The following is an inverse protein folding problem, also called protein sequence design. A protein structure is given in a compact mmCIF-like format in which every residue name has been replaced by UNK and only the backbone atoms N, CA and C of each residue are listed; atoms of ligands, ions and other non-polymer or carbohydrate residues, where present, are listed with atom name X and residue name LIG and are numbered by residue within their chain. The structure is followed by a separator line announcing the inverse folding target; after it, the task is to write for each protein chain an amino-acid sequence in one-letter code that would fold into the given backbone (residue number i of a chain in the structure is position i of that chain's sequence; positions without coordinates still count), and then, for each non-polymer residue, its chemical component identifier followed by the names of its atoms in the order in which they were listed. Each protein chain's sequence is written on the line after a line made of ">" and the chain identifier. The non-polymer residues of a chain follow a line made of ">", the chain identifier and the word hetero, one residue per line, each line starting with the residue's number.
data_IF_509214052260
#
_entry.id   IF_509214052260
#
_cell.length_a   1.000
_cell.length_b   1.000
_cell.length_c   1.000
_cell.angle_alpha   90.00
_cell.angle_beta   90.00
_cell.angle_gamma   90.00
#
_symmetry.space_group_name_H-M   'P 1'
#
loop_
_entity.id
_entity.type
_entity.pdbx_description
1 polymer ?
#
# COMPACT_ATOMS: atom_id res chain seq x y z
N UNK A 1 11.45 -20.28 50.52
CA UNK A 1 10.06 -19.25 50.00
C UNK A 1 10.72 -18.19 49.65
N UNK A 2 9.77 -18.76 48.25
CA UNK A 2 9.64 -17.84 46.86
C UNK A 2 8.93 -16.58 47.32
N UNK A 3 9.29 -15.01 46.72
CA UNK A 3 8.57 -14.29 46.62
C UNK A 3 8.83 -13.50 45.37
N UNK A 4 7.69 -14.14 44.36
CA UNK A 4 7.68 -13.56 42.41
C UNK A 4 7.09 -11.94 42.90
N UNK A 5 7.88 -10.76 42.57
CA UNK A 5 7.34 -9.88 42.22
C UNK A 5 7.01 -9.84 41.04
N UNK A 6 5.82 -9.65 41.12
CA UNK A 6 5.30 -9.82 39.26
C UNK A 6 5.16 -7.64 39.12
N UNK A 7 6.15 -7.26 38.30
CA UNK A 7 5.91 -5.91 37.41
C UNK A 7 4.38 -5.30 37.45
N UNK A 8 3.80 -4.79 37.79
CA UNK A 8 2.45 -4.18 37.45
C UNK A 8 3.46 -2.96 36.87
N UNK A 9 2.44 -3.40 35.31
CA UNK A 9 2.38 -2.69 33.89
C UNK A 9 2.07 -1.20 33.97
N UNK A 10 2.69 -0.15 33.41
CA UNK A 10 2.60 1.53 33.57
C UNK A 10 1.27 1.68 33.31
N UNK A 11 0.02 2.29 34.46
CA UNK A 11 -1.13 2.61 34.44
C UNK A 11 -0.19 4.49 34.85
N UNK A 12 0.34 5.41 33.57
CA UNK A 12 0.10 6.65 34.48
C UNK A 12 -0.81 7.41 34.87
N UNK A 13 -0.89 7.40 36.70
CA UNK A 13 -2.29 8.03 37.38
C UNK A 13 -1.69 9.45 36.88
N UNK A 14 -3.06 9.88 36.58
CA UNK A 14 -3.39 11.21 36.10
C UNK A 14 -3.30 12.52 37.44
N UNK A 15 -2.42 12.16 38.23
CA UNK A 15 -1.69 12.96 39.43
C UNK A 15 -0.59 14.21 38.64
N UNK A 16 -1.61 15.49 38.96
CA UNK A 16 -0.66 16.44 38.69
C UNK A 16 0.41 16.43 39.56
N UNK A 17 1.49 16.56 38.82
CA UNK A 17 2.79 16.65 39.60
C UNK A 17 2.68 18.07 40.26
N UNK A 18 3.61 18.05 41.65
CA UNK A 18 4.01 19.11 42.81
C UNK A 18 4.49 20.30 41.84
N UNK A 19 4.91 21.72 42.02
CA UNK A 19 6.18 22.38 41.96
C UNK A 19 7.39 21.84 41.78
N UNK A 20 7.47 20.83 42.61
CA UNK A 20 8.90 20.72 43.17
C UNK A 20 9.16 19.34 42.16
N UNK A 21 8.31 18.57 41.88
CA UNK A 21 8.30 17.30 41.19
C UNK A 21 8.50 17.47 39.41
N UNK A 22 7.60 18.80 39.41
CA UNK A 22 8.09 19.57 37.99
C UNK A 22 9.19 20.47 37.77
N UNK A 23 9.98 21.42 38.66
CA UNK A 23 11.09 21.26 38.74
C UNK A 23 12.58 20.82 38.59
N UNK A 24 11.92 19.31 38.86
CA UNK A 24 13.33 18.42 38.98
C UNK A 24 13.32 17.58 37.27
N UNK A 25 12.46 18.37 36.36
CA UNK A 25 12.27 17.91 35.41
C UNK A 25 13.08 18.40 33.66
N UNK A 26 14.10 17.86 33.57
CA UNK A 26 15.16 18.30 32.62
C UNK A 26 14.64 18.21 31.46
N UNK A 27 14.74 18.36 30.15
CA UNK A 27 14.37 18.06 29.06
C UNK A 27 15.92 17.59 28.49
N UNK A 28 15.80 16.23 27.55
CA UNK A 28 17.37 15.67 27.83
C UNK A 28 16.96 15.71 26.03
N UNK A 29 17.80 16.54 24.95
CA UNK A 29 17.60 16.51 23.65
C UNK A 29 18.59 15.61 23.31
N UNK A 30 17.99 14.64 23.01
CA UNK A 30 18.88 13.05 22.35
C UNK A 30 18.73 13.40 20.95
N UNK A 31 19.97 13.19 20.32
CA UNK A 31 19.89 13.71 18.59
C UNK A 31 19.41 12.95 18.27
N UNK A 32 18.81 12.73 17.14
CA UNK A 32 18.71 11.71 16.18
C UNK A 32 19.72 10.78 16.04
N UNK A 33 18.87 9.11 15.75
CA UNK A 33 19.27 8.23 15.35
C UNK A 33 19.94 8.25 13.77
N UNK A 34 20.87 7.56 13.75
CA UNK A 34 21.54 7.83 12.15
C UNK A 34 20.74 7.28 10.77
N UNK A 35 19.81 6.27 10.97
CA UNK A 35 18.59 6.52 10.12
C UNK A 35 17.94 7.67 9.78
N UNK A 36 17.29 8.27 10.65
CA UNK A 36 16.21 9.21 10.89
C UNK A 36 17.31 10.50 10.09
N UNK A 37 18.47 10.99 10.47
CA UNK A 37 19.46 11.33 9.79
C UNK A 37 19.64 11.39 8.70
N UNK A 38 19.77 10.28 7.98
CA UNK A 38 19.70 10.16 6.32
C UNK A 38 18.57 10.42 5.64
N UNK A 39 17.19 10.16 6.49
CA UNK A 39 15.63 9.59 5.67
C UNK A 39 16.00 11.78 5.90
N UNK A 40 16.24 12.96 6.64
CA UNK A 40 15.82 14.19 7.12
C UNK A 40 16.98 14.63 5.81
N UNK A 41 17.96 14.31 5.74
CA UNK A 41 19.15 14.52 4.55
C UNK A 41 18.49 14.57 3.31
N UNK A 42 17.71 13.35 2.99
CA UNK A 42 17.18 12.70 1.74
C UNK A 42 16.31 13.36 1.27
N UNK A 43 15.12 14.06 2.17
CA UNK A 43 13.52 14.79 2.22
C UNK A 43 14.17 16.79 1.87
N UNK A 44 15.65 16.70 2.29
CA UNK A 44 15.50 18.23 2.96
C UNK A 44 15.38 18.99 3.46
N UNK A 45 15.62 18.02 4.60
CA UNK A 45 14.64 18.51 6.04
C UNK A 45 15.62 19.62 6.90
N UNK A 46 15.03 20.70 6.87
CA UNK A 46 15.51 21.80 7.91
C UNK A 46 15.04 22.03 8.84
N UNK A 47 16.00 21.97 9.60
CA UNK A 47 15.39 22.21 11.60
C UNK A 47 14.68 23.52 11.62
N UNK A 48 13.54 24.14 11.28
CA UNK A 48 12.99 25.22 11.86
C UNK A 48 13.37 25.75 13.11
N UNK A 49 13.95 26.95 13.11
CA UNK A 49 13.86 27.54 14.30
C UNK A 49 12.19 28.16 14.63
N UNK A 50 12.50 28.65 16.24
CA UNK A 50 10.94 29.06 16.77
C UNK A 50 11.05 30.37 16.29
N UNK A 51 12.28 31.28 15.97
CA UNK A 51 12.30 32.45 15.07
C UNK A 51 11.62 32.34 13.72
N UNK A 52 11.83 31.23 12.69
CA UNK A 52 11.75 30.83 11.36
C UNK A 52 9.91 31.29 11.20
N UNK A 53 9.46 30.71 12.29
CA UNK A 53 7.96 30.92 12.64
C UNK A 53 7.54 32.38 12.50
N UNK A 54 7.97 33.22 13.54
CA UNK A 54 7.49 34.47 13.59
C UNK A 54 8.15 35.53 12.46
N UNK A 55 7.21 35.76 11.26
CA UNK A 55 7.59 36.36 10.13
C UNK A 55 8.08 37.71 10.98
N UNK A 56 9.13 38.35 10.79
CA UNK A 56 9.18 39.69 11.04
C UNK A 56 8.63 41.02 10.85
N UNK A 57 7.85 41.46 11.21
CA UNK A 57 6.76 42.24 10.42
C UNK A 57 7.98 43.37 9.30
N UNK A 58 7.75 43.11 8.35
CA UNK A 58 9.03 43.79 7.45
C UNK A 58 9.37 42.98 5.81
N UNK A 59 8.51 41.65 6.09
CA UNK A 59 9.22 40.74 4.81
C UNK A 59 8.43 41.19 3.49
N UNK A 60 9.13 41.50 2.40
CA UNK A 60 8.75 42.33 1.32
C UNK A 60 8.12 40.90 0.58
N UNK A 61 7.71 40.37 0.70
CA UNK A 61 7.13 38.91 0.05
C UNK A 61 5.77 39.23 -0.04
N UNK A 62 4.57 40.25 0.21
CA UNK A 62 3.61 40.56 0.22
C UNK A 62 2.94 41.41 -0.97
N UNK A 63 4.03 40.70 -2.47
CA UNK A 63 3.45 41.00 -3.66
C UNK A 63 2.00 41.13 -3.81
N UNK A 64 1.19 41.82 -3.73
CA UNK A 64 0.12 42.49 -3.82
C UNK A 64 -0.02 41.56 -5.44
N UNK A 65 -0.61 40.57 -5.68
CA UNK A 65 -0.59 40.07 -6.78
C UNK A 65 -1.87 40.79 -7.39
N UNK A 66 -1.81 41.15 -8.27
CA UNK A 66 -3.43 42.41 -8.88
C UNK A 66 -3.89 40.98 -9.45
N UNK A 67 -4.71 40.48 -8.93
CA UNK A 67 -5.78 39.35 -9.60
C UNK A 67 -6.76 38.94 -8.43
N UNK A 68 -6.94 39.34 -7.35
CA UNK A 68 -7.88 38.85 -6.15
C UNK A 68 -9.34 39.23 -7.19
N UNK A 69 -9.64 39.32 -8.17
CA UNK A 69 -11.16 39.76 -8.99
C UNK A 69 -11.47 38.05 -10.20
N UNK A 70 -10.64 37.07 -10.11
CA UNK A 70 -10.79 35.76 -10.38
C UNK A 70 -11.42 34.45 -9.41
N UNK A 71 -12.15 33.87 -9.81
CA UNK A 71 -13.05 32.85 -9.19
C UNK A 71 -12.20 31.61 -8.20
N UNK A 72 -12.61 31.36 -7.11
CA UNK A 72 -11.33 31.08 -6.16
C UNK A 72 -10.91 29.54 -7.16
N UNK A 73 -11.67 29.10 -7.87
CA UNK A 73 -11.42 27.99 -8.68
C UNK A 73 -10.50 28.02 -9.63
N UNK A 74 -9.85 28.98 -9.99
CA UNK A 74 -9.15 29.09 -11.38
C UNK A 74 -7.31 28.25 -10.97
N UNK A 75 -6.99 27.79 -11.55
CA UNK A 75 -5.96 26.40 -11.52
C UNK A 75 -4.83 28.03 -11.06
N UNK A 76 -4.91 28.55 -12.02
CA UNK A 76 -3.57 29.86 -11.67
C UNK A 76 -3.65 30.10 -10.65
N UNK A 77 -4.49 29.88 -10.02
CA UNK A 77 -4.43 30.70 -8.12
C UNK A 77 -4.20 29.23 -7.25
N UNK A 78 -3.26 28.40 -8.16
CA UNK A 78 -3.11 27.02 -6.86
C UNK A 78 -1.74 27.58 -7.35
N UNK A 79 -1.15 26.80 -5.95
CA UNK A 79 0.54 26.88 -6.48
C UNK A 79 1.15 25.68 -7.67
N UNK A 80 2.34 26.10 -7.71
CA UNK A 80 2.82 25.12 -9.17
C UNK A 80 2.77 23.75 -8.91
N UNK A 81 3.20 23.31 -7.73
CA UNK A 81 3.36 21.91 -7.06
C UNK A 81 1.88 21.25 -6.77
N UNK A 82 0.87 22.08 -6.66
CA UNK A 82 -0.76 21.41 -6.85
C UNK A 82 -1.44 21.56 -8.23
N UNK A 83 -0.77 21.92 -9.39
CA UNK A 83 -1.41 22.06 -10.27
C UNK A 83 -1.02 20.65 -10.87
N UNK A 84 -2.32 20.41 -11.97
CA UNK A 84 -1.71 19.70 -12.74
C UNK A 84 -0.85 19.25 -13.87
N UNK A 85 -0.45 18.08 -13.73
CA UNK A 85 0.87 18.07 -14.92
C UNK A 85 -0.26 17.61 -16.27
N UNK A 86 -0.36 18.33 -16.85
CA UNK A 86 -0.38 17.84 -18.47
C UNK A 86 0.52 17.50 -19.21
N UNK A 87 0.71 16.37 -19.36
CA UNK A 87 1.55 15.50 -20.78
C UNK A 87 0.94 15.18 -21.82
N UNK A 88 1.47 15.70 -22.61
CA UNK A 88 1.20 15.38 -24.35
C UNK A 88 2.16 14.37 -25.07
N UNK A 89 1.19 13.26 -25.70
CA UNK A 89 2.25 12.36 -25.95
C UNK A 89 2.39 12.51 -27.30
N UNK A 90 3.46 12.82 -27.78
CA UNK A 90 4.44 12.36 -29.29
C UNK A 90 3.99 11.36 -30.22
N UNK A 91 3.17 11.48 -30.92
CA UNK A 91 2.54 9.74 -31.49
C UNK A 91 3.89 9.36 -32.43
N UNK A 92 4.84 9.83 -32.39
CA UNK A 92 6.12 9.64 -33.31
C UNK A 92 7.28 8.98 -32.53
N UNK A 93 7.54 9.10 -30.57
CA UNK A 93 8.10 8.92 -30.17
C UNK A 93 7.58 7.97 -28.57
N UNK A 94 6.49 8.10 -28.50
CA UNK A 94 5.68 7.52 -27.08
C UNK A 94 4.95 6.57 -27.93
N UNK A 95 5.11 5.20 -27.20
CA UNK A 95 4.60 4.32 -27.23
C UNK A 95 2.97 3.93 -27.05
N UNK A 96 1.88 3.56 -28.21
CA UNK A 96 0.36 3.96 -28.00
C UNK A 96 0.08 2.54 -26.65
N UNK A 97 -0.96 3.30 -26.37
CA UNK A 97 -1.54 2.61 -25.27
C UNK A 97 -1.46 0.41 -26.05
N UNK A 98 -1.83 0.72 -26.94
CA UNK A 98 -2.13 -0.90 -27.81
C UNK A 98 -1.01 -1.60 -27.99
N UNK A 99 -0.11 -1.22 -27.97
CA UNK A 99 1.55 -1.69 -27.63
C UNK A 99 2.30 -2.19 -26.60
N UNK A 100 1.75 -0.83 -25.49
CA UNK A 100 2.14 -1.12 -24.11
C UNK A 100 1.55 -2.33 -23.52
N UNK A 101 0.10 -2.67 -23.71
CA UNK A 101 -0.87 -3.75 -23.52
C UNK A 101 -0.23 -5.17 -24.51
N UNK A 102 0.11 -5.23 -25.16
CA UNK A 102 0.46 -5.83 -25.97
C UNK A 102 2.19 -6.76 -25.04
N UNK A 103 3.09 -5.61 -25.00
CA UNK A 103 4.25 -6.47 -24.34
C UNK A 103 4.40 -6.16 -23.10
N UNK A 104 3.29 -5.52 -22.29
CA UNK A 104 2.72 -5.97 -20.51
C UNK A 104 2.03 -8.04 -20.67
N UNK A 105 1.28 -7.86 -21.72
CA UNK A 105 1.00 -9.66 -21.86
C UNK A 105 2.21 -10.21 -22.46
N UNK A 106 2.90 -10.09 -23.19
CA UNK A 106 4.32 -10.55 -23.18
C UNK A 106 5.27 -11.20 -22.15
N UNK A 107 5.39 -10.29 -21.33
CA UNK A 107 5.73 -9.95 -20.07
C UNK A 107 5.01 -10.93 -18.93
N UNK A 108 4.05 -11.00 -19.21
CA UNK A 108 3.06 -12.20 -17.96
C UNK A 108 2.95 -13.34 -18.57
N UNK A 109 2.88 -13.31 -19.53
CA UNK A 109 3.14 -15.07 -20.38
C UNK A 109 4.27 -15.79 -20.20
N UNK A 110 5.75 -15.07 -20.48
CA UNK A 110 7.11 -15.11 -20.07
C UNK A 110 7.19 -15.78 -18.64
N UNK A 111 6.33 -14.64 -17.29
CA UNK A 111 6.81 -14.83 -15.76
C UNK A 111 5.95 -16.63 -15.97
N UNK A 112 4.92 -16.16 -16.60
CA UNK A 112 3.95 -17.91 -15.78
C UNK A 112 4.56 -18.65 -16.82
N UNK A 113 5.34 -18.98 -17.54
CA UNK A 113 6.07 -20.00 -17.95
C UNK A 113 7.17 -20.50 -17.12
N UNK A 114 8.33 -19.19 -16.78
CA UNK A 114 8.70 -19.58 -15.75
C UNK A 114 8.49 -20.21 -14.83
N UNK A 115 6.54 -19.77 -14.37
CA UNK A 115 6.80 -20.59 -12.79
C UNK A 115 6.31 -21.87 -13.44
N UNK A 116 5.84 -22.22 -14.69
CA UNK A 116 5.86 -23.61 -15.31
C UNK A 116 6.54 -24.22 -15.42
N UNK A 117 8.07 -23.78 -15.59
CA UNK A 117 9.07 -24.79 -15.86
C UNK A 117 9.86 -25.03 -14.07
N UNK A 118 9.82 -24.06 -13.80
CA UNK A 118 10.04 -23.81 -11.94
C UNK A 118 9.47 -25.05 -11.79
N UNK A 119 7.79 -25.73 -11.41
CA UNK A 119 7.50 -26.09 -11.29
C UNK A 119 7.01 -25.59 -10.35
N UNK A 120 6.26 -24.29 -10.01
CA UNK A 120 5.76 -23.56 -8.65
C UNK A 120 3.67 -23.84 -8.75
N UNK A 121 3.72 -23.92 -10.01
CA UNK A 121 2.06 -24.61 -10.52
C UNK A 121 2.29 -26.05 -10.88
N UNK A 122 1.80 -26.74 -9.86
CA UNK A 122 1.79 -28.06 -10.11
C UNK A 122 0.46 -28.57 -10.00
N UNK A 123 -0.11 -28.69 -10.82
CA UNK A 123 -1.79 -29.94 -11.04
C UNK A 123 -1.77 -30.97 -9.92
N UNK A 124 -2.74 -30.75 -9.09
CA UNK A 124 -2.72 -32.04 -7.83
C UNK A 124 -4.02 -32.83 -9.01
N UNK A 125 -3.32 -33.95 -9.03
CA UNK A 125 -4.70 -35.05 -9.37
C UNK A 125 -5.84 -35.07 -8.34
N UNK A 126 -6.92 -34.68 -9.01
CA UNK A 126 -7.77 -34.89 -8.45
C UNK A 126 -8.20 -35.97 -7.21
N UNK A 127 -7.61 -36.16 -5.76
CA UNK A 127 -7.84 -36.88 -5.12
C UNK A 127 -9.29 -37.10 -4.63
N UNK A 128 -9.94 -38.34 -4.92
CA UNK A 128 -11.51 -38.88 -4.90
C UNK A 128 -11.37 -38.87 -3.44
N UNK A 129 -12.09 -38.00 -2.57
CA UNK A 129 -12.08 -38.48 -1.08
C UNK A 129 -12.56 -39.88 -0.74
N UNK A 130 -11.46 -40.84 -0.63
CA UNK A 130 -12.29 -41.87 0.14
C UNK A 130 -12.06 -41.58 2.16
N UNK A 131 -13.55 -42.18 1.76
CA UNK A 131 -13.90 -42.00 3.61
C UNK A 131 -12.60 -42.69 4.11
N UNK A 132 -12.35 -42.80 5.59
CA UNK A 132 -11.73 -43.32 6.44
C UNK A 132 -11.97 -44.65 6.72
N UNK A 133 -11.08 -45.59 6.00
CA UNK A 133 -10.67 -46.68 6.77
C UNK A 133 -9.17 -47.62 5.58
N UNK A 134 -8.44 -47.93 6.30
CA UNK A 134 -7.36 -49.25 5.41
C UNK A 134 -6.67 -48.75 4.85
N UNK A 135 -4.84 -48.85 5.41
CA UNK A 135 -4.12 -49.53 4.31
C UNK A 135 -4.27 -50.22 3.05
N UNK A 136 -4.19 -49.88 1.71
CA UNK A 136 -3.07 -50.48 0.90
C UNK A 136 -3.23 -50.43 -0.49
N UNK A 137 -1.54 -50.87 -1.03
CA UNK A 137 -1.66 -50.71 -2.80
C UNK A 137 -2.39 -51.39 -3.60
N UNK A 138 -2.23 -50.91 -4.32
CA UNK A 138 -2.07 -51.52 -5.98
C UNK A 138 -2.72 -50.42 -6.86
N UNK A 139 -1.88 -50.72 -8.49
CA UNK A 139 -2.37 -49.85 -9.39
C UNK A 139 -3.49 -51.02 -10.08
N UNK A 140 -4.75 -50.62 -10.57
CA UNK A 140 -5.07 -51.33 -12.19
C UNK A 140 -5.69 -50.04 -12.40
N UNK A 141 -5.14 -50.50 -13.86
CA UNK A 141 -6.07 -49.95 -15.22
C UNK A 141 -7.44 -50.22 -15.17
N UNK A 142 -8.32 -49.92 -15.34
CA UNK A 142 -9.73 -50.08 -16.18
C UNK A 142 -10.48 -49.02 -16.45
N UNK A 143 -10.72 -48.74 -17.94
CA UNK A 143 -11.39 -48.34 -18.59
C UNK A 143 -12.71 -47.74 -18.32
N UNK A 144 -13.17 -46.66 -19.55
CA UNK A 144 -13.85 -46.03 -19.67
C UNK A 144 -15.71 -46.69 -19.79
N UNK A 145 -16.49 -46.42 -18.83
CA UNK A 145 -17.89 -46.15 -18.91
C UNK A 145 -18.30 -44.81 -19.21
N UNK A 146 -19.44 -44.63 -20.38
CA UNK A 146 -20.06 -43.94 -20.54
C UNK A 146 -21.31 -44.06 -19.71
N UNK A 147 -21.79 -43.35 -18.67
CA UNK A 147 -23.39 -43.29 -18.38
C UNK A 147 -23.62 -41.53 -18.05
N UNK A 148 -24.38 -41.32 -18.59
CA UNK A 148 -25.62 -39.91 -18.33
C UNK A 148 -25.68 -38.94 -17.02
N UNK A 149 -25.39 -37.90 -17.65
CA UNK A 149 -26.21 -36.96 -16.60
C UNK A 149 -26.67 -36.57 -15.36
N UNK A 150 -25.86 -36.28 -14.55
CA UNK A 150 -26.91 -35.90 -12.92
C UNK A 150 -26.03 -33.93 -12.74
N UNK A 151 -26.69 -33.05 -13.89
CA UNK A 151 -26.53 -31.85 -13.99
C UNK A 151 -26.98 -31.35 -12.41
N UNK A 152 -26.29 -31.56 -11.14
CA UNK A 152 -26.46 -30.53 -10.12
C UNK A 152 -26.22 -29.21 -10.16
N UNK A 153 -26.88 -28.55 -10.50
CA UNK A 153 -27.00 -26.82 -10.37
C UNK A 153 -25.98 -26.40 -9.60
N UNK A 154 -24.77 -26.43 -9.87
CA UNK A 154 -23.68 -25.54 -8.93
C UNK A 154 -23.72 -24.16 -10.37
N UNK A 155 -24.94 -23.41 -10.01
CA UNK A 155 -24.71 -21.72 -10.83
C UNK A 155 -23.40 -21.09 -10.63
N UNK A 156 -21.94 -21.42 -10.77
CA UNK A 156 -20.97 -21.00 -11.05
C UNK A 156 -20.81 -20.35 -12.27
N UNK A 157 -20.94 -18.94 -12.55
CA UNK A 157 -21.66 -17.78 -13.10
C UNK A 157 -23.05 -17.59 -13.38
N UNK A 158 -23.08 -16.61 -12.57
CA UNK A 158 -24.21 -15.43 -12.52
C UNK A 158 -24.05 -14.35 -13.09
N UNK A 159 -23.84 -14.20 -14.45
CA UNK A 159 -23.87 -12.75 -14.65
C UNK A 159 -25.25 -12.52 -14.57
N UNK A 160 -24.73 -10.83 -13.21
CA UNK A 160 -25.72 -10.23 -13.50
C UNK A 160 -26.48 -9.51 -14.86
N UNK A 161 -27.39 -9.53 -15.17
CA UNK A 161 -27.86 -9.15 -16.18
C UNK A 161 -28.63 -7.39 -15.78
N UNK A 162 -27.79 -6.88 -15.32
CA UNK A 162 -28.11 -5.01 -14.79
C UNK A 162 -27.40 -4.13 -16.02
N UNK A 163 -28.19 -4.29 -16.99
CA UNK A 163 -28.48 -2.74 -17.55
C UNK A 163 -29.21 -2.42 -18.70
N UNK A 164 -30.67 -2.61 -19.12
CA UNK A 164 -31.30 -1.91 -19.83
C UNK A 164 -32.21 -1.25 -19.49
N UNK A 165 -32.09 0.28 -19.65
CA UNK A 165 -32.72 1.20 -19.97
C UNK A 165 -32.36 2.58 -19.50
#
# INVERSE_FOLDING_TARGET
>A
MSRNNRGRGGGGDGKKLSYKEKSSITYVQNNDPPFLRKIKEKFGYQETKLEDKFFDEGGEDAEESPGFSGDPDDIRNLKKEDRPQIVVLNPEKDVSEGELDEEVKKKREAEDKEKIEKGLITFKKPVKRTAPESEDKSNEKKKKQETQQHIQQSRLLSFGDEEGD
#
